data_IF_001293829228
#
_entry.id   IF_001293829228
#
_cell.length_a   1.000
_cell.length_b   1.000
_cell.length_c   1.000
_cell.angle_alpha   90.00
_cell.angle_beta   90.00
_cell.angle_gamma   90.00
#
_symmetry.space_group_name_H-M   'P 1'
#
loop_
_entity.id
_entity.type
_entity.pdbx_description
1 polymer ?
#
# COMPACT_ATOMS: atom_id res chain seq x y z
N UNK A 1 -7.83 -25.18 -12.41
CA UNK A 1 -7.85 -23.57 -11.75
C UNK A 1 -8.04 -23.19 -9.47
N UNK A 2 -6.86 -22.58 -9.94
CA UNK A 2 -6.47 -22.64 -8.62
C UNK A 2 -7.24 -21.74 -7.70
N UNK A 3 -6.90 -22.00 -6.25
CA UNK A 3 -7.33 -20.91 -5.07
C UNK A 3 -6.57 -19.46 -5.42
N UNK A 4 -7.16 -18.37 -4.43
CA UNK A 4 -6.19 -17.33 -4.37
C UNK A 4 -5.06 -17.40 -3.61
N UNK A 5 -4.50 -18.43 -3.51
CA UNK A 5 -3.16 -18.36 -3.13
C UNK A 5 -2.46 -18.48 -4.69
N UNK A 6 -3.30 -19.42 -5.20
CA UNK A 6 -2.56 -19.63 -6.28
C UNK A 6 -2.65 -18.58 -7.55
N UNK A 7 -3.53 -17.77 -7.76
CA UNK A 7 -3.59 -16.60 -8.06
C UNK A 7 -2.77 -15.52 -7.85
N UNK A 8 -2.06 -15.54 -6.60
CA UNK A 8 -1.00 -14.71 -5.81
C UNK A 8 0.22 -14.99 -6.78
N UNK A 9 0.66 -16.60 -6.96
CA UNK A 9 1.52 -16.97 -7.39
C UNK A 9 2.14 -16.57 -8.54
N UNK A 10 0.70 -16.81 -9.31
CA UNK A 10 0.83 -16.21 -10.85
C UNK A 10 1.81 -14.84 -11.33
N UNK A 11 0.34 -13.93 -10.10
CA UNK A 11 0.52 -12.55 -10.41
C UNK A 11 1.75 -12.41 -10.00
N UNK A 12 2.99 -12.60 -8.98
CA UNK A 12 3.69 -12.96 -8.13
C UNK A 12 5.02 -12.97 -9.35
N UNK A 13 4.68 -14.12 -10.52
CA UNK A 13 5.31 -14.54 -11.36
C UNK A 13 5.36 -13.45 -12.75
N UNK A 14 4.45 -13.34 -13.04
CA UNK A 14 4.35 -12.25 -13.54
C UNK A 14 4.85 -10.41 -13.83
N UNK A 15 4.91 -10.78 -12.31
CA UNK A 15 5.75 -9.04 -11.69
C UNK A 15 6.91 -9.52 -12.38
N UNK A 16 7.48 -10.79 -11.51
CA UNK A 16 9.18 -11.05 -11.69
C UNK A 16 9.35 -10.90 -13.16
N UNK A 17 8.80 -11.74 -13.98
CA UNK A 17 8.76 -11.35 -15.52
C UNK A 17 9.31 -9.78 -15.70
N UNK A 18 8.39 -8.97 -15.56
CA UNK A 18 8.49 -7.90 -16.75
C UNK A 18 9.27 -7.32 -15.64
N UNK A 19 9.35 -7.25 -14.60
CA UNK A 19 10.73 -6.34 -13.61
C UNK A 19 12.19 -7.02 -14.58
N UNK A 20 12.18 -8.46 -14.75
CA UNK A 20 14.06 -9.27 -15.02
C UNK A 20 13.76 -8.72 -16.76
N UNK A 21 12.52 -8.54 -17.49
CA UNK A 21 12.51 -8.15 -19.10
C UNK A 21 12.49 -6.90 -19.89
N UNK A 22 12.12 -6.05 -18.69
CA UNK A 22 11.62 -4.78 -19.20
C UNK A 22 12.10 -3.72 -18.29
N UNK A 23 13.43 -2.81 -18.81
CA UNK A 23 14.72 -2.47 -17.99
C UNK A 23 13.94 -0.94 -17.18
N UNK A 24 13.07 -0.72 -17.50
CA UNK A 24 12.22 0.71 -17.44
C UNK A 24 11.08 0.04 -16.10
N UNK A 25 11.27 -1.49 -15.44
CA UNK A 25 10.05 -1.59 -14.77
C UNK A 25 10.82 -2.07 -13.43
N UNK A 26 10.72 -1.05 -12.35
CA UNK A 26 10.82 -1.33 -11.24
C UNK A 26 9.71 -1.52 -10.72
N UNK A 27 9.87 -2.17 -9.03
CA UNK A 27 8.88 -2.80 -8.33
C UNK A 27 7.35 -2.23 -8.15
N UNK A 28 7.55 -0.42 -8.14
CA UNK A 28 6.32 0.19 -8.06
C UNK A 28 5.81 0.60 -9.39
N UNK A 29 6.73 0.44 -10.30
CA UNK A 29 6.33 0.57 -11.96
C UNK A 29 5.36 -0.27 -12.56
N UNK A 30 5.75 -1.62 -11.83
CA UNK A 30 5.26 -3.33 -12.40
C UNK A 30 4.19 -3.12 -11.73
N UNK A 31 3.51 -2.72 -10.72
CA UNK A 31 2.63 -2.83 -9.61
C UNK A 31 1.49 -2.16 -10.45
N UNK A 32 1.99 -0.69 -10.76
CA UNK A 32 1.01 0.53 -11.40
C UNK A 32 0.40 -0.19 -12.52
N UNK A 33 1.62 -0.99 -13.33
CA UNK A 33 0.74 -1.26 -14.94
C UNK A 33 0.50 -2.64 -14.79
N UNK A 34 0.16 -3.55 -13.33
CA UNK A 34 -0.24 -4.28 -13.30
C UNK A 34 -1.97 -4.04 -12.97
N UNK A 35 -1.98 -3.14 -12.04
CA UNK A 35 -3.07 -2.70 -11.73
C UNK A 35 -4.24 -1.54 -12.83
N UNK A 36 -3.28 -1.06 -13.74
CA UNK A 36 -4.23 -0.77 -14.19
C UNK A 36 -4.81 -1.85 -15.45
N UNK A 37 -4.06 -2.93 -15.67
CA UNK A 37 -4.34 -3.89 -16.38
C UNK A 37 -5.62 -4.91 -15.96
N UNK A 38 -6.67 -4.17 -14.69
CA UNK A 38 -7.63 -4.66 -13.45
C UNK A 38 -7.26 -5.75 -12.62
N UNK A 39 -5.66 -6.06 -12.52
CA UNK A 39 -5.11 -7.06 -11.49
C UNK A 39 -5.51 -6.56 -9.82
N UNK A 40 -5.76 -7.03 -9.12
CA UNK A 40 -6.47 -6.44 -8.08
C UNK A 40 -5.78 -6.52 -6.72
N UNK A 41 -4.74 -5.17 -6.66
CA UNK A 41 -3.71 -5.04 -5.64
C UNK A 41 -4.12 -3.65 -5.14
N UNK A 42 -3.39 -3.37 -4.33
CA UNK A 42 -3.26 -1.76 -3.83
C UNK A 42 -1.89 -1.32 -4.55
N UNK A 43 -1.65 -0.11 -4.73
CA UNK A 43 -0.45 0.21 -5.38
C UNK A 43 0.71 0.61 -4.43
N UNK A 44 1.80 0.43 -4.40
CA UNK A 44 2.44 0.65 -3.15
C UNK A 44 3.41 1.59 -3.34
N UNK A 45 2.88 2.93 -3.49
CA UNK A 45 3.32 4.05 -3.90
C UNK A 45 3.46 4.98 -2.74
N UNK A 46 4.51 6.11 -2.37
CA UNK A 46 5.17 5.98 -1.24
C UNK A 46 4.38 6.77 -0.44
N UNK A 47 2.87 7.46 -0.59
CA UNK A 47 2.38 7.79 0.28
C UNK A 47 1.50 6.72 1.37
N UNK A 48 1.51 5.94 0.27
CA UNK A 48 0.83 4.82 0.85
C UNK A 48 1.69 3.31 1.79
N UNK A 49 2.85 3.39 1.16
CA UNK A 49 4.15 2.90 1.94
C UNK A 49 3.82 3.43 3.30
N UNK A 50 4.71 4.97 3.21
CA UNK A 50 4.44 6.01 4.60
C UNK A 50 3.30 5.76 5.50
N UNK A 51 2.05 5.15 4.96
CA UNK A 51 1.03 5.60 6.16
C UNK A 51 1.12 4.08 6.41
N UNK A 52 1.33 2.63 5.72
CA UNK A 52 1.60 1.41 6.27
C UNK A 52 2.80 1.11 7.58
N UNK A 53 3.96 1.79 7.35
CA UNK A 53 4.92 2.01 7.53
C UNK A 53 4.95 2.65 8.84
N UNK A 54 3.90 3.72 8.78
CA UNK A 54 3.50 4.60 10.54
C UNK A 54 3.04 3.76 11.24
N UNK A 55 2.04 3.18 10.58
CA UNK A 55 1.34 2.12 11.28
C UNK A 55 1.59 1.01 12.15
N UNK A 56 2.66 0.06 11.25
CA UNK A 56 3.38 -0.76 11.96
C UNK A 56 3.35 -1.73 11.19
N UNK A 57 2.53 -1.60 10.04
CA UNK A 57 1.70 -2.66 9.12
C UNK A 57 2.68 -3.55 8.27
N UNK A 58 4.44 -2.71 7.88
CA UNK A 58 5.66 -2.85 6.75
C UNK A 58 6.80 -2.40 7.65
N UNK A 59 7.59 -2.98 7.45
CA UNK A 59 9.08 -2.74 8.03
C UNK A 59 9.56 -1.40 7.37
N UNK A 60 9.66 -0.81 6.31
CA UNK A 60 9.95 -0.26 5.50
C UNK A 60 9.14 0.16 4.34
N UNK A 61 9.80 1.31 4.20
CA UNK A 61 8.92 2.40 3.37
C UNK A 61 9.36 1.91 1.18
N UNK A 62 10.80 1.38 1.59
CA UNK A 62 11.05 1.04 0.12
C UNK A 62 10.10 -0.25 -0.36
N UNK A 63 11.06 -0.71 -1.51
CA UNK A 63 10.57 -1.84 -2.18
C UNK A 63 11.17 -3.33 -1.27
N UNK A 64 11.65 -3.44 0.03
CA UNK A 64 11.51 -5.04 0.61
C UNK A 64 10.03 -4.69 1.01
N UNK A 65 9.18 -3.62 1.44
CA UNK A 65 8.20 -3.72 1.59
C UNK A 65 6.99 -4.22 1.28
N UNK A 66 7.14 -4.03 -0.44
CA UNK A 66 6.09 -3.83 -1.65
C UNK A 66 5.11 -5.21 -1.29
N UNK A 67 5.57 -6.47 -1.41
CA UNK A 67 5.34 -7.69 -1.37
C UNK A 67 4.20 -7.87 -0.07
N UNK A 68 4.94 -7.31 0.92
CA UNK A 68 3.92 -7.25 2.47
C UNK A 68 3.20 -6.31 2.33
N UNK A 69 2.85 -4.75 1.96
CA UNK A 69 2.16 -4.11 1.43
C UNK A 69 0.46 -4.39 0.66
N UNK A 70 1.21 -5.32 -0.48
CA UNK A 70 0.08 -5.80 -1.26
C UNK A 70 -0.66 -6.81 -0.42
N UNK A 71 0.04 -7.59 0.23
CA UNK A 71 -0.61 -8.70 0.73
C UNK A 71 -1.59 -8.35 1.91
N UNK A 72 -1.11 -7.05 3.19
CA UNK A 72 -1.92 -6.25 3.78
C UNK A 72 -3.47 -6.00 2.95
N UNK A 73 -3.24 -4.57 2.08
CA UNK A 73 -4.38 -4.41 1.20
C UNK A 73 -5.30 -5.39 0.76
N UNK A 74 -5.03 -6.65 -0.07
CA UNK A 74 -5.80 -7.77 -0.03
C UNK A 74 -6.63 -8.35 1.38
N UNK A 75 -5.92 -8.40 2.36
CA UNK A 75 -5.87 -8.91 3.91
C UNK A 75 -7.50 -8.00 4.11
N UNK A 76 -7.02 -6.33 3.73
CA UNK A 76 -7.98 -5.54 4.58
C UNK A 76 -9.10 -5.97 3.30
N UNK A 77 -9.16 -5.74 2.41
CA UNK A 77 -10.16 -6.44 1.38
C UNK A 77 -10.92 -7.21 1.94
N UNK A 78 -10.74 -8.68 2.21
CA UNK A 78 -11.35 -9.37 2.59
C UNK A 78 -11.70 -9.39 4.08
N UNK A 79 -11.39 -8.66 5.14
CA UNK A 79 -11.50 -8.48 6.54
C UNK A 79 -12.41 -7.73 6.56
N UNK A 80 -12.53 -6.65 5.54
CA UNK A 80 -13.80 -5.51 5.09
C UNK A 80 -15.03 -5.62 4.28
N UNK A 81 -14.71 -6.61 3.72
CA UNK A 81 -15.94 -7.11 2.59
C UNK A 81 -16.07 -5.91 1.64
N UNK A 82 -14.66 -5.29 1.13
CA UNK A 82 -15.21 -4.02 0.13
C UNK A 82 -14.14 -4.31 -1.26
N UNK A 83 -14.68 -3.93 -2.05
CA UNK A 83 -13.42 -3.74 -3.02
C UNK A 83 -11.98 -3.50 -3.23
N UNK A 84 -11.00 -3.97 -3.67
CA UNK A 84 -9.67 -3.18 -3.74
C UNK A 84 -9.67 -1.87 -4.34
N UNK A 85 -10.21 -1.58 -5.03
CA UNK A 85 -10.04 -0.16 -5.45
C UNK A 85 -10.77 0.74 -4.42
N UNK A 86 -11.64 0.23 -3.58
CA UNK A 86 -12.17 1.30 -2.53
C UNK A 86 -11.09 1.36 -1.21
N UNK A 87 -10.24 0.32 -1.10
CA UNK A 87 -8.59 0.05 0.03
C UNK A 87 -7.83 0.95 -0.67
N UNK A 88 -7.84 0.59 -1.91
CA UNK A 88 -6.36 1.60 -2.30
C UNK A 88 -7.07 3.05 -2.42
N UNK A 89 -8.28 3.55 -2.42
CA UNK A 89 -8.71 4.84 -2.25
C UNK A 89 -8.32 5.54 -1.35
N UNK A 90 -9.12 4.82 -0.43
CA UNK A 90 -8.89 4.78 0.93
C UNK A 90 -7.18 5.68 1.87
N UNK A 91 -7.31 4.20 1.75
CA UNK A 91 -5.07 4.39 1.74
C UNK A 91 -4.96 6.12 1.29
N UNK A 92 -4.88 5.98 -0.22
CA UNK A 92 -4.50 7.04 -1.00
C UNK A 92 -4.95 8.41 -0.25
N UNK A 93 -6.00 8.65 -0.01
CA UNK A 93 -6.35 10.16 0.48
C UNK A 93 -5.93 9.91 1.85
N UNK A 94 -5.45 9.37 3.06
CA UNK A 94 -4.99 9.40 4.18
C UNK A 94 -3.76 10.36 4.16
N UNK A 95 -3.12 9.54 3.17
CA UNK A 95 -1.57 9.73 2.91
C UNK A 95 -1.22 10.29 1.65
N UNK A 96 -1.88 10.80 0.84
CA UNK A 96 -2.23 11.72 -0.30
C UNK A 96 -1.65 13.30 -0.01
N UNK A 97 -0.46 14.11 -0.26
CA UNK A 97 -0.79 15.52 0.41
C UNK A 97 -1.94 16.37 -0.97
N UNK A 98 -2.90 16.63 -0.50
CA UNK A 98 -3.65 17.38 -1.62
C UNK A 98 -4.39 18.57 -0.96
N UNK A 99 -3.72 19.85 -1.39
CA UNK A 99 -4.57 20.85 -0.80
C UNK A 99 -6.17 21.26 -0.66
N UNK A 100 -6.71 20.15 -1.19
CA UNK A 100 -8.18 20.39 -0.99
C UNK A 100 -8.51 19.45 -0.27
N UNK A 101 -8.41 18.43 0.34
CA UNK A 101 -8.69 17.74 1.22
C UNK A 101 -7.95 17.49 2.73
N UNK A 102 -8.73 16.98 3.47
CA UNK A 102 -7.80 17.16 4.91
C UNK A 102 -7.26 15.73 5.11
N UNK A 103 -5.77 15.84 4.25
CA UNK A 103 -5.14 14.45 4.54
C UNK A 103 -4.01 14.45 6.05
N UNK A 104 -4.64 13.52 6.66
CA UNK A 104 -3.99 13.30 8.23
C UNK A 104 -2.27 12.75 8.25
N UNK A 105 -2.81 11.61 7.33
CA UNK A 105 -1.14 11.35 7.62
C UNK A 105 0.21 11.61 6.27
N UNK A 106 0.03 13.03 6.52
CA UNK A 106 1.18 13.58 5.34
C UNK A 106 2.99 13.69 6.19
N UNK A 107 3.35 13.78 4.65
CA UNK A 107 4.93 13.63 5.09
C UNK A 107 5.24 14.47 5.94
N UNK A 108 4.99 15.78 6.30
CA UNK A 108 5.42 16.90 7.13
C UNK A 108 4.41 17.70 7.84
N UNK A 109 4.40 17.08 9.14
CA UNK A 109 3.64 17.81 10.23
C UNK A 109 1.97 17.07 9.89
N UNK A 110 1.96 15.55 10.35
CA UNK A 110 1.03 14.96 10.29
C UNK A 110 -0.42 15.46 11.30
N UNK A 111 -1.65 14.92 10.49
CA UNK A 111 -2.51 15.71 11.74
C UNK A 111 -2.79 14.94 12.91
N UNK A 112 -1.75 13.91 13.54
CA UNK A 112 -2.65 12.81 14.42
C UNK A 112 -3.28 13.34 15.04
N UNK A 113 -3.67 14.12 15.75
CA UNK A 113 -4.50 14.63 16.27
C UNK A 113 -5.95 13.88 15.83
N UNK A 114 -6.18 14.46 14.56
CA UNK A 114 -7.73 14.12 13.91
C UNK A 114 -7.75 13.10 13.11
N UNK A 115 -6.31 12.10 13.80
CA UNK A 115 -6.59 10.70 12.88
C UNK A 115 -7.59 9.64 13.85
N UNK A 116 -7.89 8.70 13.23
CA UNK A 116 -9.11 7.77 13.80
C UNK A 116 -8.18 6.74 14.40
N UNK A 117 -7.05 6.51 13.70
CA UNK A 117 -5.95 5.40 13.69
C UNK A 117 -5.14 5.50 14.43
N UNK A 118 -4.81 6.65 15.42
CA UNK A 118 -3.46 7.14 16.33
C UNK A 118 -3.98 6.53 17.93
N UNK A 119 -4.90 5.74 18.38
CA UNK A 119 -4.55 4.93 19.52
C UNK A 119 -3.44 3.53 19.28
N UNK A 120 -3.52 3.33 17.71
CA UNK A 120 -2.69 1.48 17.00
C UNK A 120 -2.00 2.28 16.12
N UNK A 121 -1.38 3.63 16.25
CA UNK A 121 -0.11 4.27 15.41
C UNK A 121 1.05 3.89 16.06
N UNK A 122 1.81 3.20 15.49
CA UNK A 122 3.05 2.96 15.92
C UNK A 122 4.06 4.43 15.95
N UNK A 123 3.82 5.46 14.89
CA UNK A 123 4.37 6.45 14.56
C UNK A 123 4.44 7.46 15.79
N UNK A 124 2.48 7.46 15.75
CA UNK A 124 1.91 8.16 16.76
C UNK A 124 2.66 8.28 18.06
N UNK A 125 2.84 7.19 18.49
CA UNK A 125 3.08 6.40 19.96
C UNK A 125 4.67 6.40 20.37
N UNK A 126 5.45 7.10 19.39
CA UNK A 126 6.36 7.07 19.16
C UNK A 126 7.36 5.44 19.44
N UNK A 127 6.36 4.68 19.10
CA UNK A 127 7.41 3.53 18.82
C UNK A 127 8.23 3.28 17.34
N UNK A 128 7.95 4.38 16.74
CA UNK A 128 8.30 4.62 14.71
C UNK A 128 9.16 5.64 14.47
N UNK A 129 10.23 5.68 14.31
CA UNK A 129 10.37 7.32 14.02
C UNK A 129 10.31 7.04 11.96
N UNK A 130 11.22 8.38 11.64
CA UNK A 130 10.97 8.78 10.02
C UNK A 130 12.25 8.40 9.43
#
# INVERSE_FOLDING_TARGET
VGGPARVSDDLDRLEADLMRNLSYFGPASTKHFLADYGFSFIKPVSHIMRLLYRLGLVETEGEGSYRTAVRIGRLMTDVADVPIAYVDAVLASLGMANKREANVCRKTDPLCDDCFLRPRCLYYNGLRGE
#
